data_IF_706805445049
#
_entry.id   IF_706805445049
#
_cell.length_a   1.000
_cell.length_b   1.000
_cell.length_c   1.000
_cell.angle_alpha   90.00
_cell.angle_beta   90.00
_cell.angle_gamma   90.00
#
_symmetry.space_group_name_H-M   'P 1'
#
loop_
_entity.id
_entity.type
_entity.pdbx_description
1 polymer ?
#
# COMPACT_ATOMS: atom_id res chain seq x y z
N UNK A 1 35.56 -8.63 9.44
CA UNK A 1 35.11 -7.77 8.38
C UNK A 1 34.04 -8.34 7.59
N UNK A 2 33.62 -9.32 7.22
CA UNK A 2 32.44 -9.72 6.28
C UNK A 2 31.31 -10.07 6.88
N UNK A 3 31.41 -10.20 8.39
CA UNK A 3 30.02 -11.04 9.34
C UNK A 3 29.64 -9.57 9.61
N UNK A 4 29.90 -8.41 9.62
CA UNK A 4 29.76 -7.30 9.57
C UNK A 4 29.01 -6.36 8.99
N UNK A 5 29.23 -6.93 7.57
CA UNK A 5 28.66 -6.40 6.09
C UNK A 5 27.28 -7.16 5.74
N UNK A 6 27.53 -8.47 6.14
CA UNK A 6 25.99 -9.06 5.89
C UNK A 6 25.33 -8.84 7.08
N UNK A 7 26.02 -8.81 8.52
CA UNK A 7 24.86 -7.87 9.48
C UNK A 7 24.38 -6.50 8.99
N UNK A 8 25.12 -6.19 8.56
CA UNK A 8 24.69 -4.56 7.98
C UNK A 8 23.93 -4.93 7.06
N UNK A 9 23.91 -5.74 6.00
CA UNK A 9 22.85 -6.44 4.84
C UNK A 9 21.92 -6.78 5.13
N UNK A 10 21.34 -7.43 6.49
CA UNK A 10 20.61 -8.47 6.94
C UNK A 10 19.61 -7.24 8.19
N UNK A 11 20.61 -6.17 8.79
CA UNK A 11 20.05 -5.23 9.56
C UNK A 11 19.72 -3.97 8.96
N UNK A 12 20.02 -3.55 7.93
CA UNK A 12 19.68 -2.38 7.13
C UNK A 12 18.72 -2.66 5.87
N UNK A 13 18.52 -3.67 5.29
CA UNK A 13 17.51 -4.21 4.76
C UNK A 13 16.28 -3.96 5.50
N UNK A 14 16.25 -4.40 6.70
CA UNK A 14 15.23 -3.94 7.78
C UNK A 14 15.72 -2.47 7.98
N UNK A 15 16.32 -1.63 8.47
CA UNK A 15 17.25 -0.95 9.35
C UNK A 15 18.71 0.46 8.35
N UNK A 16 17.47 1.38 7.44
CA UNK A 16 17.81 2.61 7.38
C UNK A 16 17.42 3.32 5.49
N UNK A 17 16.32 3.13 5.41
CA UNK A 17 15.38 4.17 4.81
C UNK A 17 15.13 5.34 5.06
N UNK A 18 16.03 6.39 4.62
CA UNK A 18 16.12 8.00 5.20
C UNK A 18 16.15 8.34 3.66
N UNK A 19 15.27 9.32 3.17
CA UNK A 19 15.29 10.28 2.37
C UNK A 19 15.26 10.10 0.55
N UNK A 20 13.85 9.61 0.45
CA UNK A 20 13.47 10.78 -0.19
C UNK A 20 12.04 10.48 -0.19
N UNK A 21 11.08 10.84 1.16
CA UNK A 21 10.06 10.81 1.36
C UNK A 21 9.54 12.15 1.40
N UNK A 22 9.26 12.71 0.07
CA UNK A 22 8.26 13.57 -0.08
C UNK A 22 6.52 13.27 -0.48
N UNK A 23 6.38 12.25 -0.66
CA UNK A 23 4.87 12.32 -1.33
C UNK A 23 4.32 11.14 -0.68
N UNK A 24 4.86 10.18 0.50
CA UNK A 24 4.38 9.07 1.50
C UNK A 24 3.59 9.39 2.76
N UNK A 25 3.12 10.77 3.69
CA UNK A 25 3.30 10.64 4.63
C UNK A 25 1.89 9.74 5.01
N UNK A 26 0.77 9.53 4.21
CA UNK A 26 -0.35 9.25 4.42
C UNK A 26 -0.64 7.80 4.13
N UNK A 27 0.32 6.82 3.17
CA UNK A 27 0.08 5.31 3.66
C UNK A 27 0.75 4.88 4.57
N UNK A 28 1.71 5.98 5.21
CA UNK A 28 2.53 5.35 6.50
C UNK A 28 1.81 5.58 7.95
N UNK A 29 0.70 6.77 8.11
CA UNK A 29 -0.55 6.81 8.79
C UNK A 29 -1.31 5.49 8.64
N UNK A 30 -1.75 5.15 7.27
CA UNK A 30 -2.79 3.85 7.25
C UNK A 30 -2.04 2.81 7.86
N UNK A 31 -1.15 2.30 7.41
CA UNK A 31 -0.26 0.86 7.85
C UNK A 31 -0.21 1.46 9.15
N UNK A 32 0.40 2.57 10.01
CA UNK A 32 -0.27 2.66 11.09
C UNK A 32 -1.11 2.24 12.22
N UNK A 33 -2.42 2.28 11.52
CA UNK A 33 -3.35 2.22 12.10
C UNK A 33 -3.84 0.88 11.62
N UNK A 34 -3.52 0.44 10.91
CA UNK A 34 -3.88 -1.11 11.09
C UNK A 34 -3.09 -1.95 11.66
N UNK A 35 -2.03 -1.56 12.04
CA UNK A 35 -1.04 -2.18 13.25
C UNK A 35 -1.53 -1.90 14.54
N UNK A 36 -2.03 -0.51 14.69
CA UNK A 36 -2.35 -0.31 15.94
C UNK A 36 -3.82 -0.98 16.18
N UNK A 37 -4.61 -1.41 15.43
CA UNK A 37 -5.62 -2.31 15.66
C UNK A 37 -5.80 -3.64 15.87
N UNK A 38 -4.24 -4.33 14.79
CA UNK A 38 -4.33 -5.72 15.55
C UNK A 38 -3.34 -5.47 16.05
N UNK A 39 -2.18 -4.75 17.05
CA UNK A 39 -1.74 -5.35 17.95
C UNK A 39 -1.94 -4.64 19.14
N UNK A 40 -3.02 -4.45 19.56
CA UNK A 40 -3.07 -4.21 21.24
C UNK A 40 -2.16 -4.07 22.72
N UNK A 41 -1.52 -3.98 22.97
CA UNK A 41 -0.47 -4.15 23.98
C UNK A 41 -0.99 -5.49 25.25
N UNK A 42 -3.20 -4.30 25.53
CA UNK A 42 -3.36 -4.98 26.39
C UNK A 42 -4.06 -6.72 26.07
N UNK A 43 -4.47 -7.09 25.28
CA UNK A 43 -4.18 -8.23 24.89
C UNK A 43 -3.05 -8.92 25.30
N UNK A 44 -1.89 -8.52 25.29
CA UNK A 44 -0.34 -9.19 25.45
C UNK A 44 -0.15 -9.93 27.01
N UNK A 45 -1.09 -9.25 28.13
CA UNK A 45 -0.49 -9.23 29.75
C UNK A 45 -1.94 -10.84 29.81
N UNK A 46 -3.02 -10.83 28.64
CA UNK A 46 -3.79 -12.45 28.92
C UNK A 46 -2.76 -13.73 27.90
N UNK A 47 -1.90 -13.53 27.75
CA UNK A 47 -1.15 -14.35 26.86
C UNK A 47 0.15 -14.80 27.38
N UNK A 48 0.47 -16.43 27.27
CA UNK A 48 1.53 -17.14 27.14
C UNK A 48 2.86 -16.45 26.52
N UNK A 49 4.08 -16.51 26.97
CA UNK A 49 5.15 -16.44 25.67
C UNK A 49 5.19 -16.89 24.69
N UNK A 50 4.63 -18.42 24.32
CA UNK A 50 4.32 -18.89 23.09
C UNK A 50 3.03 -18.74 22.38
N UNK A 51 1.82 -18.48 23.20
CA UNK A 51 0.67 -17.48 22.87
C UNK A 51 1.37 -16.23 22.23
N UNK A 52 1.82 -14.92 22.72
CA UNK A 52 2.48 -13.97 21.74
C UNK A 52 3.17 -14.21 21.11
N UNK A 53 4.06 -15.01 20.80
CA UNK A 53 4.76 -15.89 19.61
C UNK A 53 4.16 -16.01 18.55
N UNK A 54 3.05 -16.69 18.74
CA UNK A 54 2.02 -17.30 17.88
C UNK A 54 1.17 -16.31 17.08
N UNK A 55 0.60 -15.61 17.85
CA UNK A 55 0.28 -14.00 17.54
C UNK A 55 0.46 -13.36 16.41
N UNK A 56 2.01 -12.97 16.66
CA UNK A 56 3.28 -12.23 16.16
C UNK A 56 3.41 -13.27 14.65
N UNK A 57 3.17 -14.42 14.84
CA UNK A 57 3.68 -15.29 13.20
C UNK A 57 2.32 -15.36 12.38
N UNK A 58 0.94 -15.17 13.02
CA UNK A 58 -0.12 -15.46 12.51
C UNK A 58 -0.16 -14.01 12.04
N UNK A 59 -0.63 -12.94 12.40
CA UNK A 59 -1.31 -11.94 11.85
C UNK A 59 -0.02 -10.91 11.45
N UNK A 60 0.54 -11.01 12.66
CA UNK A 60 1.98 -9.67 11.75
C UNK A 60 2.48 -10.33 11.11
N UNK A 61 3.07 -11.53 10.44
CA UNK A 61 3.48 -11.47 9.17
C UNK A 61 3.05 -11.90 8.25
N UNK A 62 1.73 -12.12 8.73
CA UNK A 62 0.43 -12.28 6.95
C UNK A 62 0.50 -10.84 7.03
N UNK A 63 -0.01 -10.07 7.62
CA UNK A 63 -0.04 -8.35 7.39
C UNK A 63 1.31 -8.08 6.60
N UNK A 64 2.10 -8.53 7.42
CA UNK A 64 3.69 -7.87 6.64
C UNK A 64 3.63 -8.58 5.43
N UNK A 65 3.50 -9.74 5.22
CA UNK A 65 3.66 -10.69 3.67
C UNK A 65 3.04 -10.35 3.00
N UNK A 66 1.37 -9.86 2.94
CA UNK A 66 0.68 -9.28 2.27
C UNK A 66 1.22 -8.14 1.49
N UNK A 67 1.49 -7.09 2.52
CA UNK A 67 1.96 -5.63 2.65
C UNK A 67 3.17 -5.52 1.79
N UNK A 68 4.19 -6.47 1.62
CA UNK A 68 5.30 -6.91 1.46
C UNK A 68 5.34 -7.28 -0.15
N UNK A 69 4.18 -8.09 -0.40
CA UNK A 69 3.67 -8.24 -1.90
C UNK A 69 3.00 -7.25 -2.57
N UNK A 70 2.43 -6.04 -1.44
CA UNK A 70 1.88 -4.96 -2.41
C UNK A 70 2.65 -4.29 -2.16
N UNK A 71 3.73 -3.77 -1.84
CA UNK A 71 4.86 -2.36 -1.36
C UNK A 71 6.02 -3.19 -1.48
N UNK A 72 7.20 -2.27 -1.14
CA UNK A 72 8.16 -2.13 -0.28
C UNK A 72 8.17 -0.90 0.67
N UNK A 73 7.89 -1.75 1.52
CA UNK A 73 7.01 -1.14 3.38
C UNK A 73 8.61 -0.17 3.82
N UNK A 74 8.31 1.57 4.06
CA UNK A 74 9.40 2.35 3.97
C UNK A 74 9.69 1.47 5.49
N UNK A 75 10.45 1.96 6.06
CA UNK A 75 11.60 1.26 7.02
C UNK A 75 11.17 2.18 8.57
N UNK A 76 10.69 3.71 8.16
CA UNK A 76 10.03 3.83 9.53
C UNK A 76 8.88 3.14 9.88
N UNK A 77 8.18 2.61 9.25
CA UNK A 77 6.82 1.50 9.24
C UNK A 77 7.89 0.40 10.10
N UNK A 78 8.50 -0.28 8.88
CA UNK A 78 9.48 -1.57 9.62
C UNK A 78 9.72 -1.18 11.02
N UNK A 79 10.71 -0.07 11.77
CA UNK A 79 10.96 0.22 12.63
C UNK A 79 9.45 0.05 13.77
N UNK A 80 8.21 0.68 13.38
CA UNK A 80 7.49 0.44 14.16
C UNK A 80 6.38 -0.26 14.28
N UNK A 81 6.82 -1.54 13.27
CA UNK A 81 6.12 -2.86 13.60
C UNK A 81 7.03 -3.71 14.81
N UNK A 82 8.56 -3.08 14.35
CA UNK A 82 9.52 -4.67 15.35
C UNK A 82 9.33 -3.61 16.77
N UNK A 83 9.07 -1.80 16.71
CA UNK A 83 8.84 -1.88 18.19
C UNK A 83 8.12 -2.07 18.80
N UNK A 84 6.36 -2.20 17.78
CA UNK A 84 5.21 -3.23 18.63
C UNK A 84 5.23 -4.12 18.79
N UNK A 85 6.01 -5.01 18.04
CA UNK A 85 6.41 -6.46 17.81
C UNK A 85 6.69 -6.72 19.64
N UNK A 86 8.16 -5.87 19.52
CA UNK A 86 8.67 -5.94 20.91
C UNK A 86 8.18 -5.69 22.05
N UNK A 87 7.57 -4.43 22.14
CA UNK A 87 6.64 -4.24 22.99
C UNK A 87 5.25 -4.90 23.37
N UNK A 88 4.74 -5.99 22.48
CA UNK A 88 3.68 -6.82 22.60
C UNK A 88 4.37 -7.82 23.21
N UNK A 89 5.53 -8.85 22.86
CA UNK A 89 6.30 -10.37 23.08
C UNK A 89 6.91 -9.64 24.46
N UNK A 90 7.76 -8.84 24.66
CA UNK A 90 8.09 -8.60 25.97
C UNK A 90 7.44 -8.06 27.33
N UNK A 91 6.40 -7.57 26.72
CA UNK A 91 5.94 -6.53 27.81
C UNK A 91 6.56 -5.19 28.18
N UNK A 92 6.22 -4.16 28.92
CA UNK A 92 6.90 -3.10 29.10
C UNK A 92 7.90 -3.10 30.39
N UNK A 93 8.39 -4.31 30.77
CA UNK A 93 9.02 -4.73 32.12
C UNK A 93 10.58 -3.83 31.24
N UNK A 94 11.89 -3.32 32.40
CA UNK A 94 12.43 -2.80 32.04
C UNK A 94 13.89 -3.35 32.36
N UNK A 95 14.14 -5.01 33.09
CA UNK A 95 15.32 -5.35 33.70
C UNK A 95 15.52 -6.46 32.79
N UNK A 96 15.14 -6.74 31.23
CA UNK A 96 15.65 -8.17 30.82
C UNK A 96 16.31 -7.07 29.65
N UNK A 97 17.79 -7.56 29.09
CA UNK A 97 18.01 -6.90 27.42
C UNK A 97 17.18 -7.46 26.67
N UNK A 98 16.19 -6.29 25.94
CA UNK A 98 15.68 -6.92 24.96
C UNK A 98 16.06 -7.12 23.91
N UNK A 99 16.12 -8.23 23.39
CA UNK A 99 16.37 -8.72 22.00
C UNK A 99 16.18 -8.13 21.08
N UNK A 100 16.58 -7.59 19.92
CA UNK A 100 15.67 -7.15 19.15
C UNK A 100 14.71 -8.40 18.28
N UNK A 101 13.67 -8.16 17.01
CA UNK A 101 12.83 -9.12 16.95
C UNK A 101 13.69 -9.45 15.29
N UNK A 102 14.21 -8.47 15.06
CA UNK A 102 15.35 -8.74 13.79
C UNK A 102 16.19 -9.70 13.95
N UNK A 103 16.99 -9.53 15.31
CA UNK A 103 17.97 -10.66 15.82
C UNK A 103 17.40 -11.92 16.09
N UNK A 104 16.53 -12.40 16.55
CA UNK A 104 15.58 -13.30 16.71
C UNK A 104 15.45 -14.15 14.90
N UNK A 105 14.73 -13.29 14.12
CA UNK A 105 14.63 -13.91 13.15
C UNK A 105 15.88 -14.58 12.14
N UNK A 106 16.72 -13.41 12.38
CA UNK A 106 18.65 -13.95 11.92
C UNK A 106 18.77 -15.20 12.56
N UNK A 107 18.82 -15.28 14.14
CA UNK A 107 18.98 -16.40 14.66
C UNK A 107 18.40 -17.70 14.40
N UNK A 108 16.92 -17.68 14.26
CA UNK A 108 16.24 -18.70 12.72
C UNK A 108 16.59 -18.84 11.89
N UNK A 109 17.28 -17.54 11.03
CA UNK A 109 16.86 -17.94 9.84
C UNK A 109 18.66 -18.99 9.61
N UNK A 110 19.30 -18.81 10.61
CA UNK A 110 20.85 -19.10 10.85
C UNK A 110 21.11 -20.69 11.02
N UNK A 111 19.31 -20.97 12.14
CA UNK A 111 19.56 -22.25 12.59
C UNK A 111 18.46 -23.15 11.89
N UNK A 112 17.88 -22.07 10.87
CA UNK A 112 17.03 -23.45 10.39
C UNK A 112 17.09 -23.55 8.87
N UNK A 113 18.24 -22.42 7.80
CA UNK A 113 18.13 -22.64 6.85
C UNK A 113 19.71 -22.66 6.32
N UNK A 114 20.60 -21.89 7.09
CA UNK A 114 21.90 -21.58 7.04
C UNK A 114 22.59 -22.96 7.20
N UNK A 115 21.96 -23.64 8.52
CA UNK A 115 22.20 -24.47 9.13
C UNK A 115 23.91 -24.76 9.37
N UNK A 116 25.08 -24.05 9.70
CA UNK A 116 26.33 -23.87 10.19
C UNK A 116 26.71 -22.36 9.58
N UNK A 117 27.82 -22.39 10.11
CA UNK A 117 28.71 -20.88 9.80
C UNK A 117 28.98 -20.88 8.18
N UNK A 118 28.21 -20.97 7.23
CA UNK A 118 28.17 -20.96 5.98
C UNK A 118 27.72 -19.03 5.40
N UNK A 119 28.64 -18.71 4.77
CA UNK A 119 28.46 -17.71 4.07
C UNK A 119 26.90 -17.53 3.55
N UNK A 120 26.13 -16.73 3.51
CA UNK A 120 25.19 -16.09 3.13
C UNK A 120 24.86 -16.27 1.19
N UNK A 121 26.50 -16.05 0.49
CA UNK A 121 27.03 -16.20 -0.81
C UNK A 121 26.87 -17.38 -1.18
N UNK A 122 27.42 -18.52 -0.35
CA UNK A 122 27.45 -19.66 -1.00
C UNK A 122 26.44 -20.47 -0.35
N UNK A 123 25.87 -20.47 0.55
CA UNK A 123 24.87 -20.75 0.46
C UNK A 123 23.60 -21.10 -0.43
N UNK A 124 23.11 -22.54 -0.40
CA UNK A 124 22.44 -23.04 -1.71
C UNK A 124 21.37 -23.19 -0.73
N UNK A 125 20.37 -22.91 -1.84
CA UNK A 125 18.39 -22.64 -1.27
C UNK A 125 17.96 -23.78 -1.08
N UNK A 126 17.44 -24.71 -0.15
CA UNK A 126 16.50 -25.82 0.11
C UNK A 126 15.36 -25.94 -0.68
N UNK A 127 14.97 -26.79 -1.60
CA UNK A 127 13.95 -26.45 -2.53
C UNK A 127 12.89 -26.91 -1.75
N UNK A 128 12.33 -27.34 -0.25
CA UNK A 128 11.35 -27.62 0.49
C UNK A 128 10.91 -25.80 1.28
N UNK A 129 11.86 -24.98 0.81
CA UNK A 129 11.75 -23.62 1.97
C UNK A 129 10.62 -22.91 1.26
N UNK A 130 10.39 -21.51 2.41
CA UNK A 130 9.02 -21.07 2.02
C UNK A 130 9.63 -19.91 0.65
N UNK A 131 8.05 -19.27 0.29
CA UNK A 131 8.39 -18.59 -0.87
C UNK A 131 9.11 -17.41 -0.85
N UNK A 132 9.18 -16.90 0.60
CA UNK A 132 9.61 -15.60 0.38
C UNK A 132 11.26 -15.95 0.71
N UNK A 133 11.93 -16.54 1.01
CA UNK A 133 13.46 -17.21 1.37
C UNK A 133 13.78 -17.68 -0.12
N UNK A 134 13.18 -18.12 -0.90
CA UNK A 134 13.16 -18.10 -2.77
C UNK A 134 13.49 -16.76 -3.24
N UNK A 135 12.41 -16.03 -2.71
CA UNK A 135 13.12 -14.38 -3.54
C UNK A 135 13.67 -14.02 -3.00
N UNK A 136 13.86 -14.01 -1.93
CA UNK A 136 14.89 -13.69 -1.37
C UNK A 136 16.87 -13.89 -1.75
N UNK A 137 16.77 -14.95 -1.78
CA UNK A 137 17.72 -15.53 -2.52
C UNK A 137 18.02 -15.38 -4.03
N UNK A 138 16.86 -14.96 -4.82
CA UNK A 138 16.73 -14.56 -6.12
C UNK A 138 17.21 -13.07 -6.04
N UNK A 139 16.84 -12.81 -5.69
CA UNK A 139 17.78 -11.01 -4.84
C UNK A 139 18.94 -10.63 -5.00
N UNK A 140 19.28 -12.11 -4.21
CA UNK A 140 21.20 -12.28 -3.68
C UNK A 140 21.58 -12.20 -4.93
N UNK A 141 21.40 -13.23 -5.96
CA UNK A 141 21.91 -13.37 -7.07
C UNK A 141 22.66 -12.34 -7.88
N UNK A 142 21.58 -11.42 -8.07
CA UNK A 142 21.36 -9.95 -8.65
C UNK A 142 22.40 -9.28 -7.57
N UNK A 143 22.18 -9.08 -6.64
CA UNK A 143 23.44 -8.06 -5.79
C UNK A 143 24.82 -8.72 -5.61
N UNK A 144 25.13 -9.66 -6.14
CA UNK A 144 25.87 -9.91 -5.93
C UNK A 144 27.36 -9.30 -6.95
N UNK A 145 26.58 -9.14 -8.16
CA UNK A 145 27.51 -8.07 -8.81
C UNK A 145 27.75 -7.07 -8.44
N UNK A 146 27.08 -6.08 -7.23
CA UNK A 146 27.54 -5.26 -6.68
C UNK A 146 28.36 -4.99 -5.85
N UNK A 147 28.93 -6.47 -5.57
CA UNK A 147 30.51 -6.70 -4.25
C UNK A 147 31.67 -6.95 -5.16
N UNK A 148 32.56 -6.14 -5.07
CA UNK A 148 33.89 -6.67 -5.33
C UNK A 148 34.68 -6.30 -4.41
N UNK A 149 35.47 -7.58 -4.11
CA UNK A 149 36.68 -8.01 -2.79
C UNK A 149 36.14 -6.99 -1.23
N UNK A 150 34.67 -7.31 -0.82
CA UNK A 150 33.91 -6.88 0.07
C UNK A 150 33.63 -5.02 -0.17
N UNK A 151 33.68 -4.49 -1.27
CA UNK A 151 33.59 -3.47 -1.47
C UNK A 151 32.19 -3.03 -2.14
N UNK A 152 30.73 -2.40 -1.63
CA UNK A 152 29.76 -2.26 -2.39
C UNK A 152 30.17 -0.79 -3.34
N UNK A 153 30.07 -1.27 -4.54
CA UNK A 153 29.84 -0.96 -5.78
C UNK A 153 29.19 0.29 -5.92
N UNK A 154 28.14 0.30 -5.33
CA UNK A 154 26.97 1.54 -6.03
C UNK A 154 27.14 2.69 -4.78
N UNK A 155 27.97 2.55 -3.99
CA UNK A 155 28.69 3.92 -3.43
C UNK A 155 29.86 4.12 -3.57
N UNK A 156 30.24 5.25 -3.50
CA UNK A 156 31.52 6.22 -3.46
C UNK A 156 32.31 5.07 -2.15
N UNK A 157 31.72 5.47 -0.99
CA UNK A 157 32.56 4.65 0.02
C UNK A 157 32.44 3.60 0.26
N UNK A 158 31.79 2.73 -0.67
CA UNK A 158 32.14 0.90 -0.57
C UNK A 158 31.60 0.46 0.37
N UNK A 159 31.02 1.35 1.31
CA UNK A 159 29.50 0.70 2.17
C UNK A 159 28.48 0.41 1.45
N UNK A 160 28.27 -0.39 2.45
CA UNK A 160 26.77 -0.87 1.58
C UNK A 160 25.37 0.08 2.24
N UNK A 161 24.63 0.20 0.82
CA UNK A 161 23.55 0.67 0.78
C UNK A 161 22.27 0.51 0.95
N UNK A 162 21.28 -0.34 1.27
CA UNK A 162 19.92 -0.66 0.74
C UNK A 162 19.50 0.70 -0.18
N UNK A 163 19.39 1.80 -0.13
CA UNK A 163 18.50 2.94 -0.95
C UNK A 163 19.62 2.55 -2.44
N UNK A 164 20.86 2.35 -2.56
CA UNK A 164 21.44 2.31 -3.75
C UNK A 164 20.79 0.99 -4.27
N UNK A 165 20.89 -0.22 -3.46
CA UNK A 165 20.33 -1.43 -3.94
C UNK A 165 19.19 -1.50 -4.09
N UNK A 166 18.12 -0.78 -3.39
CA UNK A 166 16.75 -0.62 -4.45
C UNK A 166 16.53 0.09 -5.07
N UNK A 167 17.23 1.13 -5.43
CA UNK A 167 17.51 1.63 -6.60
C UNK A 167 17.49 1.49 -8.29
N UNK A 168 18.84 0.62 -7.39
CA UNK A 168 19.92 -0.43 -8.53
C UNK A 168 18.38 -1.67 -8.99
N UNK A 169 17.52 -2.20 -8.24
CA UNK A 169 17.19 -3.31 -8.42
C UNK A 169 15.36 -2.96 -9.05
N UNK A 170 15.02 -1.42 -8.55
CA UNK A 170 14.07 -1.14 -9.09
C UNK A 170 14.02 -0.61 -10.65
N UNK A 171 15.25 0.20 -11.07
CA UNK A 171 15.71 1.01 -12.16
C UNK A 171 14.97 2.20 -12.34
N UNK A 172 15.19 2.80 -13.26
CA UNK A 172 14.74 4.17 -13.77
C UNK A 172 13.14 4.14 -13.67
N UNK A 173 12.50 4.62 -12.70
CA UNK A 173 11.00 4.79 -12.23
C UNK A 173 10.98 6.39 -12.47
N UNK A 174 10.06 6.36 -13.82
CA UNK A 174 9.52 8.00 -13.83
C UNK A 174 8.64 8.84 -12.96
N UNK A 175 8.85 9.63 -12.14
CA UNK A 175 8.16 10.18 -10.92
C UNK A 175 6.90 10.31 -11.87
N UNK A 176 5.78 9.93 -11.23
CA UNK A 176 4.43 9.83 -11.53
C UNK A 176 3.63 11.56 -11.07
N UNK A 177 3.82 12.31 -11.80
CA UNK A 177 3.53 13.70 -12.16
C UNK A 177 1.76 13.80 -11.24
N UNK A 178 1.18 12.77 -11.35
CA UNK A 178 -0.22 13.11 -10.92
C UNK A 178 -0.04 12.23 -8.83
N UNK A 179 0.84 12.09 -8.80
CA UNK A 179 1.16 11.17 -7.18
C UNK A 179 0.42 12.20 -6.53
N UNK A 180 0.59 13.44 -6.34
CA UNK A 180 0.37 14.27 -5.30
C UNK A 180 -1.41 14.63 -5.44
N UNK A 181 -2.12 14.09 -6.73
CA UNK A 181 -3.51 14.16 -6.22
C UNK A 181 -4.14 13.39 -6.18
N UNK A 182 -3.52 12.18 -5.87
CA UNK A 182 -3.97 10.42 -5.36
C UNK A 182 -4.02 10.89 -3.88
N UNK A 183 -2.75 11.66 -3.83
CA UNK A 183 -2.18 11.86 -1.95
C UNK A 183 -2.81 12.88 -1.15
N UNK A 184 -3.53 13.99 -2.05
CA UNK A 184 -4.31 15.19 -1.34
C UNK A 184 -4.27 14.88 0.03
N UNK A 185 -4.95 15.24 0.67
CA UNK A 185 -5.06 15.51 1.94
C UNK A 185 -7.17 16.33 2.09
N UNK A 186 -7.24 16.19 0.69
CA UNK A 186 -8.74 15.98 0.57
C UNK A 186 -9.41 14.63 0.66
N UNK A 187 -9.09 13.69 0.14
CA UNK A 187 -9.29 12.52 -0.34
C UNK A 187 -8.87 11.56 1.55
N UNK A 188 -10.52 10.95 1.09
CA UNK A 188 -10.28 9.98 2.55
C UNK A 188 -9.42 8.93 2.83
N UNK A 189 -8.13 8.80 3.35
CA UNK A 189 -7.31 7.48 3.55
C UNK A 189 -7.46 6.53 2.55
N UNK A 190 -8.55 6.03 3.24
CA UNK A 190 -8.94 4.50 2.40
C UNK A 190 -9.33 4.87 1.08
N UNK A 191 -9.26 5.54 0.44
CA UNK A 191 -9.90 5.76 -1.01
C UNK A 191 -8.29 6.19 -1.29
N UNK A 192 -7.06 7.38 -1.08
CA UNK A 192 -6.13 6.84 -1.26
C UNK A 192 -5.55 6.33 -1.66
N UNK A 193 -5.35 5.63 -0.90
CA UNK A 193 -4.80 3.99 -0.69
C UNK A 193 -5.24 2.85 -2.24
N UNK A 194 -6.60 2.76 -2.17
CA UNK A 194 -7.09 2.08 -2.96
C UNK A 194 -6.43 2.89 -4.37
N UNK A 195 -6.70 4.04 -4.64
CA UNK A 195 -6.54 4.37 -5.88
C UNK A 195 -5.53 4.24 -6.61
N UNK A 196 -3.95 4.47 -5.66
CA UNK A 196 -3.05 4.01 -5.78
C UNK A 196 -2.70 2.85 -6.04
N UNK A 197 -3.57 1.66 -5.18
CA UNK A 197 -3.35 0.12 -5.94
C UNK A 197 -3.88 -0.17 -7.62
N UNK A 198 -5.24 0.91 -7.61
CA UNK A 198 -5.75 1.22 -9.30
C UNK A 198 -5.00 1.44 -10.16
N UNK A 199 -4.27 2.26 -9.82
CA UNK A 199 -3.03 3.10 -10.92
C UNK A 199 -1.81 1.83 -11.29
N UNK A 200 -1.05 1.40 -10.30
CA UNK A 200 -0.62 0.54 -10.58
C UNK A 200 -0.90 -0.96 -10.89
N UNK A 201 -2.51 -1.41 -11.13
CA UNK A 201 -3.05 -2.60 -11.59
C UNK A 201 -3.07 -3.34 -10.58
N UNK A 202 -2.99 -2.94 -9.55
CA UNK A 202 -2.44 -4.18 -8.28
C UNK A 202 -3.96 -4.76 -7.63
N UNK A 203 -5.14 -4.09 -7.94
CA UNK A 203 -6.61 -4.16 -7.36
C UNK A 203 -6.53 -6.23 -8.29
N UNK A 204 -7.38 -7.14 -6.87
CA UNK A 204 -7.40 -8.01 -7.66
C UNK A 204 -8.82 -8.11 -8.53
N UNK A 205 -8.87 -7.78 -9.58
CA UNK A 205 -9.83 -8.23 -10.52
C UNK A 205 -9.90 -9.19 -11.05
N UNK A 206 -10.94 -9.67 -11.78
CA UNK A 206 -10.58 -11.51 -12.08
C UNK A 206 -9.64 -11.41 -13.09
N UNK A 207 -9.49 -10.49 -14.55
CA UNK A 207 -8.37 -10.74 -15.00
C UNK A 207 -7.14 -10.95 -13.85
N UNK A 208 -6.85 -10.19 -12.90
CA UNK A 208 -5.46 -10.23 -12.25
C UNK A 208 -5.46 -11.57 -11.39
N UNK A 209 -6.62 -12.02 -10.63
CA UNK A 209 -6.36 -13.26 -10.62
C UNK A 209 -6.17 -14.59 -11.18
N UNK A 210 -6.73 -14.53 -12.72
CA UNK A 210 -6.51 -15.40 -13.92
C UNK A 210 -4.99 -15.64 -13.96
N UNK A 211 -4.41 -14.18 -14.00
CA UNK A 211 -2.87 -13.82 -14.13
C UNK A 211 -1.95 -14.27 -13.19
N UNK A 212 -2.32 -14.72 -12.11
CA UNK A 212 -1.95 -15.16 -10.68
C UNK A 212 -2.26 -16.48 -10.62
N UNK A 213 -3.00 -17.62 -11.61
CA UNK A 213 -3.43 -18.72 -11.20
C UNK A 213 -4.11 -18.64 -10.27
N UNK A 214 -4.58 -17.74 -9.92
CA UNK A 214 -5.83 -18.12 -8.88
C UNK A 214 -7.00 -18.50 -9.71
N UNK A 215 -7.67 -19.92 -8.80
CA UNK A 215 -8.59 -20.46 -9.87
C UNK A 215 -10.28 -19.46 -9.95
N UNK A 216 -10.36 -19.39 -10.97
CA UNK A 216 -11.97 -17.99 -10.79
C UNK A 216 -13.23 -18.54 -11.41
N UNK A 217 -14.21 -19.17 -11.00
CA UNK A 217 -15.41 -19.93 -11.69
C UNK A 217 -16.14 -18.49 -12.80
N UNK A 218 -16.12 -17.63 -12.26
CA UNK A 218 -16.77 -16.56 -12.98
C UNK A 218 -15.95 -15.36 -13.43
N UNK A 219 -15.62 -15.11 -14.31
CA UNK A 219 -14.82 -13.72 -14.82
C UNK A 219 -15.45 -12.91 -15.33
N UNK A 220 -16.67 -12.68 -14.94
CA UNK A 220 -17.40 -11.84 -15.62
C UNK A 220 -17.36 -10.86 -14.26
N UNK A 221 -17.72 -9.30 -14.83
CA UNK A 221 -18.41 -8.24 -14.08
C UNK A 221 -19.51 -8.10 -13.49
N UNK A 222 -19.68 -8.24 -12.27
CA UNK A 222 -20.60 -8.66 -11.75
C UNK A 222 -21.61 -7.24 -11.01
N UNK A 223 -21.53 -6.06 -11.80
CA UNK A 223 -21.85 -4.96 -11.29
C UNK A 223 -22.99 -4.33 -12.62
N UNK A 224 -22.29 -5.28 -14.14
CA UNK A 224 -23.21 -4.99 -14.98
C UNK A 224 -23.56 -6.27 -15.51
N UNK A 225 -24.73 -6.35 -16.58
CA UNK A 225 -25.18 -7.49 -17.02
C UNK A 225 -24.58 -7.92 -18.22
N UNK A 226 -23.46 -7.16 -18.61
CA UNK A 226 -22.87 -6.95 -20.25
C UNK A 226 -22.12 -8.27 -20.92
N UNK A 227 -21.56 -9.06 -19.59
CA UNK A 227 -21.21 -10.88 -19.40
C UNK A 227 -19.45 -10.24 -20.05
N UNK A 228 -18.96 -9.23 -19.93
CA UNK A 228 -17.16 -9.03 -19.68
C UNK A 228 -16.67 -9.28 -18.79
N UNK A 229 -15.23 -9.65 -19.03
CA UNK A 229 -14.35 -9.97 -18.12
C UNK A 229 -14.20 -8.46 -17.28
N UNK A 230 -14.08 -9.16 -15.54
CA UNK A 230 -13.65 -7.88 -15.04
C UNK A 230 -12.51 -7.71 -14.97
N UNK A 231 -11.83 -6.04 -15.89
CA UNK A 231 -10.91 -5.82 -15.86
C UNK A 231 -10.63 -4.30 -14.73
N UNK A 232 -9.60 -3.97 -14.82
CA UNK A 232 -9.72 -2.71 -14.33
C UNK A 232 -10.23 -1.53 -15.19
N UNK A 233 -10.59 -1.27 -16.39
CA UNK A 233 -10.68 -0.22 -17.35
C UNK A 233 -12.15 -0.93 -17.74
N UNK A 234 -12.62 -1.90 -17.34
CA UNK A 234 -13.78 -2.27 -17.43
C UNK A 234 -14.75 -1.81 -15.80
N UNK A 235 -14.22 -2.44 -14.79
CA UNK A 235 -14.94 -1.99 -13.69
C UNK A 235 -14.71 -0.32 -13.60
N UNK A 236 -13.59 0.17 -13.57
CA UNK A 236 -14.32 1.80 -13.57
C UNK A 236 -14.53 2.92 -14.11
N UNK A 237 -14.52 2.38 -15.70
CA UNK A 237 -14.95 3.70 -16.48
C UNK A 237 -15.96 3.12 -17.83
N UNK A 238 -15.56 1.39 -17.88
CA UNK A 238 -17.00 0.83 -19.41
C UNK A 238 -17.86 0.12 -18.58
N UNK A 239 -17.94 0.03 -17.61
CA UNK A 239 -19.11 -0.88 -17.04
C UNK A 239 -20.35 0.10 -16.61
N UNK A 240 -21.66 -0.35 -17.66
CA UNK A 240 -22.64 0.53 -17.09
C UNK A 240 -23.25 1.06 -16.34
N UNK A 241 -22.91 0.55 -14.71
CA UNK A 241 -23.47 0.56 -13.74
C UNK A 241 -22.18 1.60 -12.74
N UNK A 242 -21.25 1.97 -13.70
CA UNK A 242 -20.17 2.42 -13.21
C UNK A 242 -20.23 4.02 -13.88
N UNK A 243 -20.68 3.93 -15.04
CA UNK A 243 -21.09 5.14 -16.05
C UNK A 243 -22.25 5.92 -15.05
N UNK A 244 -23.29 5.06 -15.18
CA UNK A 244 -24.48 5.76 -14.09
C UNK A 244 -23.94 6.49 -13.13
N UNK A 245 -22.96 5.71 -11.94
CA UNK A 245 -22.45 6.38 -11.14
C UNK A 245 -21.89 7.90 -11.23
N UNK A 246 -20.84 7.92 -12.36
CA UNK A 246 -20.48 9.05 -12.93
C UNK A 246 -21.29 10.19 -13.50
N UNK A 247 -22.38 9.53 -13.99
CA UNK A 247 -23.38 10.79 -14.93
C UNK A 247 -23.63 11.39 -13.80
N UNK A 248 -24.25 10.91 -12.50
CA UNK A 248 -25.11 11.84 -11.32
C UNK A 248 -23.70 12.79 -10.73
N UNK A 249 -22.52 12.28 -10.98
CA UNK A 249 -21.48 12.47 -9.96
C UNK A 249 -21.04 14.11 -11.25
N UNK A 250 -21.31 13.59 -12.19
CA UNK A 250 -20.67 14.87 -13.39
C UNK A 250 -22.20 15.61 -13.13
N UNK A 251 -22.86 15.50 -13.15
CA UNK A 251 -24.15 16.13 -12.88
C UNK A 251 -24.29 17.39 -11.54
N UNK A 252 -23.62 16.74 -10.38
CA UNK A 252 -23.61 16.81 -9.17
C UNK A 252 -22.37 18.00 -9.02
N UNK A 253 -21.07 17.91 -9.70
CA UNK A 253 -20.10 18.54 -9.74
C UNK A 253 -19.86 19.70 -10.72
N UNK A 254 -20.94 19.90 -12.25
CA UNK A 254 -21.15 20.61 -12.75
C UNK A 254 -19.79 20.40 -13.95
N UNK A 255 -18.81 19.14 -13.78
CA UNK A 255 -17.62 19.05 -14.54
C UNK A 255 -17.50 17.48 -14.95
N UNK A 256 -17.71 17.16 -16.01
CA UNK A 256 -16.69 15.93 -16.72
C UNK A 256 -15.81 15.89 -16.96
N UNK A 257 -15.23 14.90 -16.20
CA UNK A 257 -13.48 14.73 -15.99
C UNK A 257 -13.38 13.00 -16.35
N UNK A 258 -14.60 11.82 -16.63
CA UNK A 258 -14.59 10.87 -17.03
C UNK A 258 -13.28 10.67 -18.43
N UNK A 259 -12.41 9.57 -18.38
CA UNK A 259 -11.01 9.61 -19.40
C UNK A 259 -11.16 7.71 -19.49
N UNK A 260 -10.75 7.62 -20.65
CA UNK A 260 -10.13 5.94 -20.46
C UNK A 260 -8.62 6.04 -19.85
N UNK A 261 -8.82 6.01 -19.00
CA UNK A 261 -7.57 5.29 -17.97
C UNK A 261 -7.38 6.12 -16.31
N UNK A 262 -7.75 5.73 -15.35
CA UNK A 262 -7.90 6.30 -13.99
C UNK A 262 -6.14 7.16 -13.97
N UNK A 263 -5.35 7.14 -14.48
CA UNK A 263 -4.07 8.11 -14.61
C UNK A 263 -4.58 8.83 -15.90
N UNK A 264 -5.24 8.74 -16.97
CA UNK A 264 -5.27 10.06 -17.89
C UNK A 264 -6.67 10.96 -17.37
N UNK A 265 -7.30 10.75 -16.29
CA UNK A 265 -8.40 10.87 -15.48
C UNK A 265 -7.64 12.42 -14.45
N UNK A 266 -6.70 11.23 -13.80
CA UNK A 266 -5.81 12.54 -12.85
C UNK A 266 -4.90 13.35 -13.64
N UNK A 267 -4.23 12.99 -14.97
CA UNK A 267 -3.53 13.71 -15.75
C UNK A 267 -4.89 15.29 -15.98
N UNK A 268 -5.78 14.43 -16.62
CA UNK A 268 -7.01 16.11 -16.86
C UNK A 268 -7.33 16.96 -16.34
N UNK A 269 -7.24 16.33 -14.76
CA UNK A 269 -6.66 17.70 -13.37
C UNK A 269 -5.93 17.65 -13.37
N UNK A 270 -5.20 17.73 -13.63
CA UNK A 270 -3.79 18.37 -13.32
C UNK A 270 -3.56 19.20 -14.50
N UNK A 271 -3.61 19.09 -15.54
CA UNK A 271 -3.78 20.30 -17.11
C UNK A 271 -4.85 21.02 -16.83
N UNK A 272 -5.90 21.09 -16.62
CA UNK A 272 -6.97 21.67 -16.27
C UNK A 272 -6.62 23.12 -15.47
N UNK A 273 -6.77 24.61 -15.78
CA UNK A 273 -6.76 25.77 -15.37
C UNK A 273 -7.17 25.78 -14.17
N UNK A 274 -7.33 25.08 -13.12
CA UNK A 274 -7.92 25.25 -11.67
C UNK A 274 -6.94 26.06 -10.86
N UNK A 275 -7.44 26.17 -9.61
CA UNK A 275 -6.44 26.51 -8.67
C UNK A 275 -6.34 24.95 -7.98
N UNK A 276 -5.43 25.30 -7.24
CA UNK A 276 -4.57 23.98 -6.63
C UNK A 276 -5.97 22.97 -5.60
N UNK A 277 -6.77 23.95 -5.16
CA UNK A 277 -8.01 23.35 -3.56
C UNK A 277 -8.66 22.87 -4.52
N UNK A 278 -9.64 23.20 -5.76
CA UNK A 278 -10.54 22.95 -6.27
C UNK A 278 -9.93 21.37 -7.27
N UNK A 279 -8.33 21.56 -8.11
CA UNK A 279 -7.90 19.90 -8.31
C UNK A 279 -8.32 19.06 -7.13
N UNK A 280 -7.45 18.95 -5.63
CA UNK A 280 -7.94 18.25 -4.96
C UNK A 280 -9.25 17.65 -4.13
N UNK A 281 -10.24 18.72 -4.54
CA UNK A 281 -11.39 18.14 -4.48
C UNK A 281 -11.76 17.37 -5.42
N UNK A 282 -11.65 17.82 -6.78
CA UNK A 282 -11.74 16.93 -7.81
C UNK A 282 -11.24 15.58 -7.93
N UNK A 283 -10.03 15.41 -7.69
CA UNK A 283 -9.03 14.48 -7.24
C UNK A 283 -9.65 13.35 -6.04
N UNK A 284 -10.22 14.13 -5.05
CA UNK A 284 -10.91 13.23 -4.36
C UNK A 284 -12.51 12.47 -4.52
N UNK A 285 -13.22 13.61 -4.96
CA UNK A 285 -14.39 12.97 -5.04
C UNK A 285 -14.04 11.26 -6.65
N UNK A 286 -13.04 11.74 -7.56
CA UNK A 286 -12.85 10.55 -8.35
C UNK A 286 -12.45 9.77 -7.42
N UNK A 287 -11.78 9.88 -6.52
CA UNK A 287 -10.83 8.37 -5.67
C UNK A 287 -12.35 8.14 -4.92
N UNK A 288 -13.16 8.73 -4.41
CA UNK A 288 -14.27 8.05 -3.58
C UNK A 288 -15.40 7.35 -4.65
N UNK A 289 -15.40 8.06 -5.95
CA UNK A 289 -16.13 7.06 -6.74
C UNK A 289 -15.42 5.80 -7.18
N UNK A 290 -14.08 5.38 -7.16
CA UNK A 290 -13.50 4.44 -7.53
C UNK A 290 -13.27 3.58 -6.13
N UNK A 291 -13.26 4.35 -5.19
CA UNK A 291 -13.57 3.38 -4.10
C UNK A 291 -14.82 2.90 -3.52
N UNK A 292 -15.71 3.70 -4.02
CA UNK A 292 -17.17 3.01 -3.94
C UNK A 292 -17.81 1.85 -4.75
N UNK A 293 -17.32 1.75 -6.04
CA UNK A 293 -17.20 1.56 -7.19
C UNK A 293 -15.98 -0.09 -6.43
N UNK A 294 -15.19 -0.17 -5.99
CA UNK A 294 -14.51 -1.70 -5.80
C UNK A 294 -15.40 -2.17 -4.57
N UNK A 295 -15.78 -1.23 -3.99
CA UNK A 295 -16.65 -1.64 -2.40
C UNK A 295 -18.33 -1.91 -2.80
N UNK A 296 -18.40 -1.96 -3.75
CA UNK A 296 -19.64 -2.22 -4.46
C UNK A 296 -19.40 -3.74 -4.86
N UNK A 297 -18.81 -3.49 -5.60
CA UNK A 297 -18.10 -5.08 -6.25
C UNK A 297 -18.03 -6.15 -5.70
N UNK A 298 -17.37 -5.64 -4.47
CA UNK A 298 -16.50 -6.24 -3.25
C UNK A 298 -18.02 -7.26 -2.40
N UNK A 299 -18.87 -5.77 -2.14
CA UNK A 299 -20.35 -6.55 -1.79
C UNK A 299 -21.05 -7.22 -2.41
N UNK A 300 -21.33 -7.25 -3.74
CA UNK A 300 -21.88 -8.25 -4.93
C UNK A 300 -21.01 -9.45 -4.88
N UNK A 301 -20.28 -9.14 -5.07
CA UNK A 301 -19.49 -10.64 -5.10
C UNK A 301 -19.20 -11.69 -4.01
N UNK A 302 -19.02 -10.87 -2.67
CA UNK A 302 -18.62 -11.59 -1.28
C UNK A 302 -20.10 -11.69 -0.53
N UNK A 303 -20.66 -10.77 -0.59
CA UNK A 303 -22.09 -10.94 0.49
C UNK A 303 -23.58 -11.44 -0.43
N UNK A 304 -23.88 -11.34 -1.45
CA UNK A 304 -24.43 -11.63 -2.49
C UNK A 304 -25.80 -10.12 -2.27
N UNK A 305 -24.94 -8.95 -1.86
CA UNK A 305 -25.95 -7.55 -1.87
C UNK A 305 -25.99 -6.82 -3.28
N UNK A 306 -27.41 -6.58 -3.58
CA UNK A 306 -27.48 -5.94 -4.93
C UNK A 306 -27.29 -4.38 -4.64
N UNK A 307 -26.59 -3.69 -5.22
CA UNK A 307 -26.07 -2.29 -4.58
C UNK A 307 -26.98 -1.23 -5.77
N UNK A 308 -27.87 -0.28 -5.68
CA UNK A 308 -28.13 0.67 -6.31
C UNK A 308 -27.25 1.82 -6.25
N UNK A 309 -27.11 2.40 -7.97
CA UNK A 309 -26.66 3.52 -8.45
C UNK A 309 -26.89 4.82 -7.43
N UNK A 310 -28.28 5.09 -6.53
CA UNK A 310 -28.37 6.07 -5.87
C UNK A 310 -27.78 5.67 -4.69
N UNK A 311 -27.82 5.00 -4.06
CA UNK A 311 -27.09 4.41 -2.95
C UNK A 311 -25.57 4.79 -2.42
N UNK A 312 -24.88 4.66 -3.36
CA UNK A 312 -23.61 4.76 -3.66
C UNK A 312 -23.23 6.41 -3.86
N UNK A 313 -23.71 7.03 -4.75
CA UNK A 313 -24.02 8.55 -4.93
C UNK A 313 -24.11 9.33 -3.89
N UNK A 314 -25.22 8.96 -3.22
CA UNK A 314 -25.83 9.61 -2.25
C UNK A 314 -24.36 9.54 -0.95
N UNK A 315 -23.51 8.33 -0.76
CA UNK A 315 -22.39 7.97 0.15
C UNK A 315 -21.53 8.88 0.15
N UNK A 316 -21.60 8.76 -1.74
CA UNK A 316 -20.09 9.79 -1.65
C UNK A 316 -20.05 11.07 -1.86
N UNK A 317 -21.41 11.86 -1.73
CA UNK A 317 -21.91 12.95 -1.61
C UNK A 317 -21.30 13.40 -0.12
N UNK A 318 -22.30 12.68 0.49
CA UNK A 318 -22.48 12.97 2.06
C UNK A 318 -20.51 13.20 2.92
N UNK A 319 -19.54 12.17 2.19
CA UNK A 319 -18.27 11.94 2.37
C UNK A 319 -17.68 12.95 2.18
N UNK A 320 -18.00 13.41 0.83
CA UNK A 320 -17.08 14.56 0.28
C UNK A 320 -17.18 16.03 0.50
N UNK A 321 -19.10 16.34 1.22
CA UNK A 321 -19.16 17.33 2.17
C UNK A 321 -18.85 17.41 3.57
N UNK A 322 -19.08 16.21 3.87
CA UNK A 322 -18.53 15.75 5.34
C UNK A 322 -17.06 16.12 5.13
N UNK A 323 -16.51 15.94 4.32
CA UNK A 323 -14.75 16.09 4.31
C UNK A 323 -14.28 17.45 3.87
N UNK A 324 -14.60 18.03 3.35
CA UNK A 324 -14.79 19.46 2.64
C UNK A 324 -15.46 20.80 4.03
N UNK A 325 -16.61 20.07 4.75
CA UNK A 325 -17.10 20.99 6.05
C UNK A 325 -15.68 21.14 6.84
N UNK A 326 -15.33 19.67 7.17
CA UNK A 326 -13.97 19.51 7.98
C UNK A 326 -12.82 20.49 7.66
N UNK A 327 -12.67 20.79 6.54
CA UNK A 327 -11.30 21.24 6.12
C UNK A 327 -11.74 22.57 5.45
N UNK A 328 -12.91 23.45 5.51
CA UNK A 328 -12.67 24.80 5.12
C UNK A 328 -12.75 25.32 6.60
N UNK A 329 -12.68 24.90 8.14
CA UNK A 329 -12.54 25.59 8.94
C UNK A 329 -10.91 25.90 9.20
N UNK A 330 -10.05 25.31 8.30
CA UNK A 330 -8.69 25.46 8.49
C UNK A 330 -7.69 26.01 6.78
N UNK A 331 -8.66 26.19 5.94
CA UNK A 331 -8.10 26.30 4.93
C UNK A 331 -9.39 26.79 3.57
N UNK A 332 -9.35 28.47 3.70
CA UNK A 332 -9.85 29.30 2.65
C UNK A 332 -9.44 29.91 1.57
N UNK A 333 -9.57 29.22 0.28
CA UNK A 333 -9.19 30.03 -1.01
C UNK A 333 -10.53 30.62 -1.59
N UNK A 334 -10.58 31.98 -1.02
CA UNK A 334 -11.62 32.73 -1.98
C UNK A 334 -12.41 32.19 -3.30
N UNK A 335 -11.32 32.33 -3.80
CA UNK A 335 -11.54 31.83 -5.11
C UNK A 335 -12.35 30.68 -5.83
N UNK A 336 -12.98 29.33 -4.88
CA UNK A 336 -13.45 28.46 -4.56
C UNK A 336 -15.05 28.55 -4.05
N UNK A 337 -15.09 29.84 -3.45
CA UNK A 337 -16.19 29.76 -2.87
C UNK A 337 -17.59 28.91 -3.59
N UNK A 338 -18.13 29.49 -4.81
CA UNK A 338 -19.25 29.30 -5.70
C UNK A 338 -19.52 28.12 -5.68
N UNK A 339 -17.91 27.51 -6.40
CA UNK A 339 -17.83 25.97 -6.40
C UNK A 339 -18.52 25.34 -5.22
N UNK A 340 -17.26 25.34 -3.98
CA UNK A 340 -17.82 25.02 -2.61
C UNK A 340 -19.12 25.06 -2.28
N UNK A 341 -19.95 26.47 -2.10
CA UNK A 341 -21.54 25.87 -2.03
C UNK A 341 -22.18 25.29 -3.27
N UNK A 342 -22.22 25.58 -4.46
CA UNK A 342 -22.90 24.58 -5.18
C UNK A 342 -22.54 23.30 -4.19
N UNK A 343 -21.65 22.74 -4.16
CA UNK A 343 -21.19 21.09 -4.01
C UNK A 343 -22.14 20.84 -2.31
N UNK A 344 -21.90 21.85 -1.48
CA UNK A 344 -22.90 21.56 0.00
C UNK A 344 -24.44 21.67 0.03
N UNK A 345 -25.01 22.63 -1.24
CA UNK A 345 -26.49 23.00 -1.48
C UNK A 345 -26.85 21.47 -2.07
N UNK A 346 -26.73 20.99 -2.66
CA UNK A 346 -26.70 19.88 -3.72
C UNK A 346 -25.91 18.56 -3.73
#
# INVERSE_FOLDING_TARGET
MYVHHINNMFIHLRRKVHYRQEQTPTLELEVRYLLEISITVAYSKQLSYAGRLQVINAVLFSIYSFWGTVFILPQSILKEVDKKCRAFLWGCNTGKKKIALESLWLKWIHGIYIKTDASIWTHKVPTDCNWYWKKLNGIKILMQGWYNQGRYLLTQSGNYSITRSYLALMGYRPKMRTAELIWTSMSLPKHRFMVWLAVQGRLLTQERKVRMNIPVEDVACCLCDEQVMETTVHLFEECKWTLAVWHEINQWTRTKIQSNGITRMLDRIKVKHWVQFKKEIMAAICGAVLYHTWRARNWTKFKGRNVHTEEVVLQIKKEVIERLSLLNKSKKPHKCRDFIQHLLCN
#
